data_IF_422686769952
#
_entry.id   IF_422686769952
#
_cell.length_a   1.000
_cell.length_b   1.000
_cell.length_c   1.000
_cell.angle_alpha   90.00
_cell.angle_beta   90.00
_cell.angle_gamma   90.00
#
_symmetry.space_group_name_H-M   'P 1'
#
loop_
_entity.id
_entity.type
_entity.pdbx_description
1 polymer ?
2 water ?
#
# COMPACT_ATOMS: atom_id res chain seq x y z
N UNK A 2 17.29 7.05 -8.92
CA UNK A 2 17.68 5.64 -9.21
C UNK A 2 16.61 4.76 -9.82
N UNK A 3 16.95 4.06 -10.90
CA UNK A 3 15.93 3.33 -11.66
C UNK A 3 16.38 2.05 -12.35
N UNK A 4 16.64 0.98 -11.60
CA UNK A 4 16.76 -0.37 -12.18
C UNK A 4 15.40 -0.78 -12.75
N UNK A 5 15.44 -1.50 -13.89
CA UNK A 5 14.22 -1.98 -14.55
C UNK A 5 14.07 -3.51 -14.46
N UNK A 6 12.82 -3.96 -14.50
CA UNK A 6 12.51 -5.34 -14.21
C UNK A 6 11.46 -5.82 -15.19
N UNK A 7 11.42 -7.13 -15.41
CA UNK A 7 10.34 -7.76 -16.15
C UNK A 7 10.01 -6.95 -17.41
N UNK A 8 8.74 -6.58 -17.58
CA UNK A 8 8.30 -5.89 -18.79
C UNK A 8 8.81 -4.47 -18.96
N UNK A 9 9.01 -3.78 -17.83
CA UNK A 9 9.40 -2.36 -17.89
C UNK A 9 10.32 -1.89 -16.78
N UNK A 10 10.17 -0.58 -16.51
CA UNK A 10 10.94 0.04 -15.47
C UNK A 10 10.08 0.50 -14.29
N UNK A 12 11.26 3.74 -11.49
CA UNK A 12 12.20 4.58 -10.77
C UNK A 12 12.06 4.27 -9.26
N UNK A 13 13.17 4.27 -8.52
CA UNK A 13 13.08 4.01 -7.08
C UNK A 13 14.05 4.84 -6.29
N UNK A 14 13.64 5.25 -5.09
CA UNK A 14 14.51 6.03 -4.17
C UNK A 14 15.14 5.12 -3.14
N UNK A 15 16.33 5.51 -2.70
CA UNK A 15 17.06 4.75 -1.74
C UNK A 15 17.55 5.70 -0.71
N UNK A 16 17.39 5.32 0.55
CA UNK A 16 17.72 6.19 1.65
C UNK A 16 18.19 5.39 2.84
N UNK A 17 19.47 5.52 3.17
CA UNK A 17 20.00 4.81 4.29
C UNK A 17 21.23 4.04 3.91
N UNK A 18 21.70 3.29 4.91
CA UNK A 18 22.89 2.48 4.80
C UNK A 18 22.55 1.12 4.18
N UNK A 19 23.11 0.80 2.99
CA UNK A 19 22.61 -0.33 2.20
C UNK A 19 22.74 -1.64 2.98
N UNK A 20 23.82 -1.72 3.75
CA UNK A 20 24.19 -2.84 4.59
C UNK A 20 23.58 -2.59 5.98
N UNK A 21 22.26 -2.42 5.97
CA UNK A 21 21.42 -2.34 7.17
C UNK A 21 20.12 -3.06 6.81
N UNK A 22 19.25 -3.35 7.81
CA UNK A 22 18.04 -4.11 7.49
C UNK A 22 17.22 -3.44 6.39
N UNK A 23 16.98 -4.18 5.30
CA UNK A 23 16.30 -3.61 4.13
C UNK A 23 14.78 -3.66 4.28
N UNK A 24 14.15 -2.54 3.93
CA UNK A 24 12.75 -2.26 4.18
C UNK A 24 12.20 -1.58 2.97
N UNK A 25 11.18 -2.18 2.35
CA UNK A 25 10.56 -1.58 1.17
C UNK A 25 9.34 -0.76 1.55
N UNK A 26 9.27 0.47 1.02
CA UNK A 26 8.07 1.26 1.19
C UNK A 26 7.24 1.31 -0.09
N UNK A 27 6.14 0.55 -0.15
CA UNK A 27 5.31 0.34 -1.38
C UNK A 27 3.97 1.03 -1.35
N UNK A 28 3.70 1.88 -2.33
CA UNK A 28 2.46 2.66 -2.35
C UNK A 28 1.12 1.95 -2.83
N UNK A 29 0.02 2.70 -2.89
CA UNK A 29 -1.17 2.21 -3.57
C UNK A 29 -1.09 2.55 -5.04
N UNK A 30 -2.17 2.24 -5.77
CA UNK A 30 -2.29 2.58 -7.20
C UNK A 30 -2.38 4.07 -7.31
N UNK A 31 -1.83 4.64 -8.38
CA UNK A 31 -1.94 6.07 -8.58
C UNK A 31 -1.28 6.87 -7.46
N UNK A 32 -0.24 6.29 -6.87
CA UNK A 32 0.59 6.96 -5.87
C UNK A 32 2.08 6.81 -6.15
N UNK A 33 2.84 7.54 -5.35
CA UNK A 33 4.23 7.60 -5.56
C UNK A 33 5.12 7.30 -4.37
N UNK A 34 6.44 7.30 -4.58
CA UNK A 34 7.38 7.26 -3.49
C UNK A 34 7.20 8.54 -2.64
N UNK A 35 6.64 9.59 -3.24
CA UNK A 35 6.30 10.82 -2.51
C UNK A 35 5.21 10.58 -1.43
N UNK A 36 4.52 9.46 -1.50
CA UNK A 36 3.64 9.15 -0.38
C UNK A 36 4.49 9.02 0.88
N UNK A 37 5.74 8.64 0.71
CA UNK A 37 6.55 8.31 1.85
C UNK A 37 7.47 9.43 2.26
N UNK A 38 7.18 10.63 1.79
CA UNK A 38 8.18 11.67 1.83
C UNK A 38 8.51 12.02 3.26
N UNK A 39 7.49 11.93 4.14
CA UNK A 39 7.66 12.27 5.57
C UNK A 39 8.20 11.10 6.34
N UNK A 40 7.74 9.91 6.00
CA UNK A 40 8.08 8.71 6.77
C UNK A 40 9.49 8.14 6.49
N UNK A 41 9.92 8.23 5.25
CA UNK A 41 11.20 7.67 4.85
C UNK A 41 12.37 8.30 5.54
N UNK A 42 12.49 9.65 5.55
CA UNK A 42 13.70 10.19 6.20
C UNK A 42 13.82 9.76 7.65
N UNK A 43 12.70 9.46 8.30
CA UNK A 43 12.73 8.98 9.66
C UNK A 43 13.32 7.56 9.72
N UNK A 44 12.82 6.65 8.88
CA UNK A 44 13.30 5.28 8.90
C UNK A 44 14.71 5.12 8.32
N UNK A 45 15.31 6.20 7.82
CA UNK A 45 16.65 6.11 7.19
C UNK A 45 17.77 5.98 8.23
N UNK A 46 17.36 6.03 9.50
CA UNK A 46 18.24 5.95 10.63
C UNK A 46 18.58 4.47 10.88
N UNK A 47 17.55 3.61 10.73
CA UNK A 47 17.60 2.22 11.20
C UNK A 47 17.67 1.23 10.08
N UNK A 48 16.99 1.57 9.00
CA UNK A 48 16.81 0.68 7.89
C UNK A 48 17.43 1.19 6.61
N UNK A 49 17.64 0.28 5.66
CA UNK A 49 17.98 0.62 4.28
C UNK A 49 16.65 0.76 3.57
N UNK A 50 16.30 1.96 3.09
CA UNK A 50 14.89 2.19 2.71
C UNK A 50 14.67 2.47 1.24
N UNK A 51 13.96 1.55 0.58
CA UNK A 51 13.67 1.63 -0.85
C UNK A 51 12.21 1.99 -1.13
N UNK A 52 11.94 3.16 -1.67
CA UNK A 52 10.59 3.46 -2.08
C UNK A 52 10.47 3.34 -3.60
N UNK A 53 9.96 2.19 -4.11
CA UNK A 53 9.70 2.05 -5.57
C UNK A 53 8.44 2.71 -6.17
N UNK A 54 8.44 2.84 -7.49
CA UNK A 54 7.29 3.41 -8.24
C UNK A 54 6.77 2.36 -9.20
N UNK A 55 5.59 1.87 -8.85
CA UNK A 55 4.88 0.88 -9.63
C UNK A 55 4.94 1.12 -11.15
N UNK A 56 4.93 0.04 -11.93
CA UNK A 56 4.66 0.16 -13.37
C UNK A 56 3.79 1.37 -13.71
N UNK A 57 4.25 2.22 -14.62
CA UNK A 57 3.40 3.31 -15.11
C UNK A 57 3.34 4.50 -14.18
N UNK A 58 3.93 4.32 -13.00
CA UNK A 58 3.94 5.34 -11.97
C UNK A 58 5.22 6.14 -11.87
N UNK A 59 6.21 5.80 -12.67
CA UNK A 59 7.44 6.55 -12.70
C UNK A 59 7.19 8.01 -13.16
N UNK A 60 8.19 8.86 -12.93
CA UNK A 60 8.16 10.26 -13.39
C UNK A 60 7.88 10.36 -14.89
N UNK A 61 8.08 9.26 -15.60
CA UNK A 61 7.90 9.24 -17.03
C UNK A 61 6.56 8.65 -17.41
N UNK A 62 5.75 8.38 -16.39
CA UNK A 62 4.46 7.71 -16.53
C UNK A 62 4.43 6.89 -17.82
N UNK A 63 5.09 5.73 -17.76
CA UNK A 63 5.33 4.92 -18.94
C UNK A 63 4.24 3.92 -19.16
N UNK A 64 3.70 3.91 -20.37
CA UNK A 64 2.71 2.92 -20.76
C UNK A 64 3.42 1.60 -21.07
N UNK A 65 2.69 0.73 -21.76
CA UNK A 65 3.02 -0.66 -21.95
C UNK A 65 1.66 -1.28 -21.76
N UNK A 66 1.58 -2.60 -21.87
CA UNK A 66 0.32 -3.30 -21.73
C UNK A 66 -0.33 -2.92 -20.41
N UNK A 67 -1.63 -3.13 -20.34
CA UNK A 67 -2.26 -3.08 -19.04
C UNK A 67 -1.71 -4.33 -18.36
N UNK A 68 -2.04 -4.51 -17.07
CA UNK A 68 -1.43 -5.58 -16.27
C UNK A 68 -2.28 -5.97 -15.06
N UNK A 69 -1.93 -7.10 -14.47
CA UNK A 69 -2.55 -7.59 -13.23
C UNK A 69 -1.82 -6.96 -12.03
N UNK A 70 -2.55 -6.94 -10.92
CA UNK A 70 -2.01 -6.81 -9.56
C UNK A 70 -0.98 -7.90 -9.27
N UNK A 71 -1.07 -9.00 -10.03
CA UNK A 71 -0.12 -10.12 -9.93
C UNK A 71 1.21 -9.93 -10.67
N UNK A 72 1.19 -9.15 -11.75
CA UNK A 72 2.45 -8.79 -12.42
C UNK A 72 3.21 -7.73 -11.60
N UNK A 73 2.51 -6.92 -10.76
CA UNK A 73 3.21 -5.90 -9.96
C UNK A 73 4.08 -6.59 -8.94
N UNK A 74 3.52 -7.61 -8.31
CA UNK A 74 4.25 -8.65 -7.58
C UNK A 74 5.48 -9.15 -8.32
N UNK A 75 5.27 -9.52 -9.58
CA UNK A 75 6.34 -10.05 -10.37
C UNK A 75 7.48 -9.03 -10.54
N UNK A 76 7.09 -7.79 -10.84
CA UNK A 76 7.96 -6.63 -10.78
C UNK A 76 8.89 -6.68 -9.55
N UNK A 77 8.28 -6.60 -8.37
CA UNK A 77 9.03 -6.55 -7.14
C UNK A 77 9.92 -7.78 -6.94
N UNK A 78 9.49 -8.95 -7.42
CA UNK A 78 10.29 -10.17 -7.27
C UNK A 78 11.56 -10.16 -8.17
N UNK A 79 11.41 -9.55 -9.33
CA UNK A 79 12.50 -9.30 -10.23
C UNK A 79 13.36 -8.13 -9.69
N UNK A 80 12.89 -7.48 -8.61
CA UNK A 80 13.63 -6.38 -7.97
C UNK A 80 14.63 -6.92 -6.99
N UNK A 81 14.14 -7.44 -5.86
CA UNK A 81 14.92 -8.16 -4.84
C UNK A 81 16.09 -9.02 -5.41
N UNK A 82 15.80 -9.76 -6.48
CA UNK A 82 16.75 -10.62 -7.18
C UNK A 82 17.78 -9.76 -7.93
N UNK A 83 17.30 -8.86 -8.78
CA UNK A 83 18.14 -8.02 -9.64
C UNK A 83 19.22 -7.26 -8.88
N UNK A 84 18.86 -6.80 -7.67
CA UNK A 84 19.77 -6.11 -6.73
C UNK A 84 20.44 -7.03 -5.71
N UNK A 85 20.00 -8.29 -5.66
CA UNK A 85 20.63 -9.31 -4.80
C UNK A 85 20.33 -9.14 -3.32
N UNK A 86 19.05 -9.22 -2.95
CA UNK A 86 18.66 -8.92 -1.59
C UNK A 86 17.94 -10.09 -0.94
N UNK A 87 18.67 -10.98 -0.27
CA UNK A 87 18.01 -12.11 0.47
C UNK A 87 17.15 -11.70 1.70
N UNK A 88 17.63 -10.79 2.56
CA UNK A 88 16.88 -10.42 3.78
C UNK A 88 16.19 -9.05 3.65
N UNK A 89 14.86 -9.02 3.86
CA UNK A 89 14.09 -7.78 3.71
C UNK A 89 12.64 -7.87 4.18
N UNK A 90 12.05 -6.70 4.40
CA UNK A 90 10.69 -6.58 4.85
C UNK A 90 10.01 -5.62 3.91
N UNK A 92 6.49 -2.70 3.59
CA UNK A 92 5.40 -1.99 4.19
C UNK A 92 4.63 -1.44 3.05
N UNK A 93 3.36 -1.77 2.99
CA UNK A 93 2.55 -1.35 1.84
C UNK A 93 1.33 -0.52 2.24
N UNK A 94 0.87 0.27 1.28
CA UNK A 94 -0.27 1.14 1.48
C UNK A 94 -1.51 0.67 0.74
N UNK A 95 -2.65 0.75 1.41
CA UNK A 95 -3.92 0.64 0.71
C UNK A 95 -3.94 -0.64 -0.17
N UNK A 96 -4.16 -0.50 -1.48
CA UNK A 96 -4.31 -1.68 -2.32
C UNK A 96 -2.98 -2.23 -2.83
N UNK A 97 -1.91 -1.54 -2.44
CA UNK A 97 -0.55 -2.07 -2.55
C UNK A 97 -0.42 -3.34 -1.73
N UNK A 98 -1.25 -3.49 -0.70
CA UNK A 98 -1.19 -4.65 0.15
C UNK A 98 -1.48 -5.99 -0.52
N UNK A 99 -2.51 -6.04 -1.36
CA UNK A 99 -2.71 -7.18 -2.26
C UNK A 99 -1.35 -7.65 -2.85
N UNK A 100 -0.53 -6.72 -3.35
CA UNK A 100 0.83 -7.07 -3.83
C UNK A 100 1.76 -7.62 -2.70
N UNK A 101 1.84 -6.89 -1.60
CA UNK A 101 2.53 -7.31 -0.40
C UNK A 101 2.23 -8.78 -0.01
N UNK A 102 0.95 -9.09 0.20
CA UNK A 102 0.58 -10.43 0.59
C UNK A 102 0.90 -11.48 -0.46
N UNK A 103 0.81 -11.08 -1.72
CA UNK A 103 1.17 -12.01 -2.81
C UNK A 103 2.62 -12.45 -2.65
N UNK A 104 3.47 -11.52 -2.25
CA UNK A 104 4.89 -11.80 -2.19
C UNK A 104 5.14 -12.64 -0.96
N UNK A 105 4.46 -12.34 0.14
CA UNK A 105 4.57 -13.17 1.32
C UNK A 105 4.16 -14.59 1.00
N UNK A 106 3.29 -14.73 0.00
CA UNK A 106 2.80 -16.04 -0.41
C UNK A 106 3.71 -16.68 -1.45
N UNK A 107 4.33 -15.86 -2.31
CA UNK A 107 5.18 -16.38 -3.39
C UNK A 107 6.51 -16.85 -2.85
N UNK A 108 7.19 -15.99 -2.11
CA UNK A 108 8.35 -16.35 -1.27
C UNK A 108 7.90 -17.09 0.00
N UNK A 109 8.86 -17.54 0.83
CA UNK A 109 8.48 -18.22 2.09
C UNK A 109 7.56 -17.41 3.04
N UNK A 110 7.06 -18.03 4.10
CA UNK A 110 6.79 -17.28 5.32
C UNK A 110 8.11 -17.30 6.05
N UNK A 111 8.67 -18.50 6.14
CA UNK A 111 10.02 -18.71 6.63
C UNK A 111 10.91 -17.59 6.15
N UNK A 112 10.92 -17.34 4.84
CA UNK A 112 11.71 -16.26 4.23
C UNK A 112 11.40 -14.86 4.81
N UNK A 113 10.21 -14.35 4.58
CA UNK A 113 9.85 -13.14 5.27
C UNK A 113 8.70 -13.36 6.25
N UNK A 114 9.05 -13.48 7.54
CA UNK A 114 8.13 -13.87 8.63
C UNK A 114 7.20 -12.75 9.14
N UNK A 115 7.32 -11.54 8.57
CA UNK A 115 6.59 -10.35 9.01
C UNK A 115 6.38 -9.36 7.90
N UNK A 116 5.27 -8.65 7.97
CA UNK A 116 4.95 -7.67 6.94
C UNK A 116 4.01 -6.60 7.50
N UNK A 117 3.94 -5.42 6.88
CA UNK A 117 3.06 -4.39 7.39
C UNK A 117 2.26 -3.87 6.27
N UNK A 118 1.03 -3.56 6.59
CA UNK A 118 0.10 -2.99 5.65
C UNK A 118 -0.52 -1.76 6.31
N UNK A 119 -0.88 -0.77 5.51
CA UNK A 119 -1.33 0.49 6.06
C UNK A 119 -2.65 0.85 5.38
N UNK A 120 -3.70 1.02 6.16
CA UNK A 120 -4.92 1.58 5.63
C UNK A 120 -5.44 0.85 4.43
N UNK A 121 -5.51 -0.48 4.59
CA UNK A 121 -6.13 -1.41 3.67
C UNK A 121 -7.52 -1.73 4.23
N UNK A 122 -8.55 -1.49 3.40
CA UNK A 122 -9.93 -1.68 3.82
C UNK A 122 -10.26 -3.16 3.93
N UNK A 123 -10.33 -3.63 5.18
CA UNK A 123 -10.35 -5.06 5.42
C UNK A 123 -11.65 -5.71 4.96
N UNK A 124 -12.68 -4.91 4.73
CA UNK A 124 -13.95 -5.47 4.38
C UNK A 124 -14.69 -4.50 3.45
N UNK A 125 -15.14 -4.96 2.26
CA UNK A 125 -15.74 -4.01 1.33
C UNK A 125 -17.13 -3.64 1.83
N UNK A 126 -17.74 -2.58 1.30
CA UNK A 126 -19.12 -2.23 1.68
C UNK A 126 -19.81 -1.53 0.51
N UNK A 127 -21.16 -1.38 0.53
CA UNK A 127 -21.86 -0.88 -0.67
C UNK A 127 -21.28 0.38 -1.26
N UNK A 128 -21.00 1.36 -0.41
CA UNK A 128 -20.33 2.60 -0.87
C UNK A 128 -19.12 2.39 -1.77
N UNK A 129 -18.18 1.60 -1.25
CA UNK A 129 -16.96 1.21 -1.92
C UNK A 129 -17.16 0.60 -3.32
N UNK A 130 -17.95 -0.47 -3.40
CA UNK A 130 -18.27 -1.09 -4.66
C UNK A 130 -18.76 -0.10 -5.70
N UNK A 131 -19.52 0.90 -5.25
CA UNK A 131 -19.98 1.91 -6.17
C UNK A 131 -18.83 2.73 -6.72
N UNK A 132 -17.97 3.20 -5.83
CA UNK A 132 -16.89 4.10 -6.21
C UNK A 132 -15.90 3.39 -7.11
N UNK A 133 -15.80 2.07 -6.96
CA UNK A 133 -15.02 1.29 -7.88
C UNK A 133 -15.67 1.28 -9.27
N UNK A 134 -17.00 1.36 -9.31
CA UNK A 134 -17.68 1.45 -10.61
C UNK A 134 -17.58 2.88 -11.16
N UNK A 135 -17.97 3.88 -10.36
CA UNK A 135 -17.82 5.28 -10.79
C UNK A 135 -16.43 5.44 -11.40
N UNK A 136 -15.44 5.03 -10.62
CA UNK A 136 -14.07 4.96 -11.05
C UNK A 136 -13.71 4.51 -12.46
N UNK A 137 -14.47 3.60 -13.08
CA UNK A 137 -14.02 3.04 -14.36
C UNK A 137 -14.72 3.63 -15.57
N UNK A 138 -15.62 4.57 -15.30
CA UNK A 138 -16.43 5.24 -16.29
C UNK A 138 -15.61 6.08 -17.26
N UNK A 139 -15.50 5.65 -18.54
CA UNK A 139 -14.60 6.25 -19.53
C UNK A 139 -14.70 7.77 -19.70
N UNK A 140 -15.87 8.31 -19.37
CA UNK A 140 -16.13 9.72 -19.62
C UNK A 140 -16.13 10.53 -18.34
N UNK A 141 -16.32 9.86 -17.20
CA UNK A 141 -16.47 10.56 -15.93
C UNK A 141 -15.74 9.89 -14.77
N UNK A 142 -14.66 9.22 -15.12
CA UNK A 142 -13.76 8.62 -14.14
C UNK A 142 -13.34 9.62 -13.07
N UNK A 143 -13.16 10.89 -13.43
CA UNK A 143 -12.86 11.96 -12.49
C UNK A 143 -13.83 12.06 -11.30
N UNK A 144 -15.13 12.18 -11.57
CA UNK A 144 -16.12 12.22 -10.52
C UNK A 144 -16.03 11.00 -9.55
N UNK A 145 -15.52 9.88 -10.07
CA UNK A 145 -15.31 8.66 -9.26
C UNK A 145 -14.02 8.75 -8.51
N UNK A 146 -12.98 9.24 -9.18
CA UNK A 146 -11.76 9.63 -8.49
C UNK A 146 -12.12 10.59 -7.36
N UNK A 147 -12.91 11.62 -7.65
CA UNK A 147 -13.12 12.71 -6.70
C UNK A 147 -13.87 12.18 -5.51
N UNK A 148 -14.76 11.22 -5.75
CA UNK A 148 -15.55 10.66 -4.70
C UNK A 148 -14.71 10.14 -3.51
N UNK A 149 -13.74 9.28 -3.83
CA UNK A 149 -12.70 8.84 -2.90
C UNK A 149 -12.00 9.99 -2.18
N UNK A 150 -11.50 10.96 -2.95
CA UNK A 150 -10.78 12.09 -2.35
C UNK A 150 -11.57 12.73 -1.23
N UNK A 151 -12.82 13.10 -1.51
CA UNK A 151 -13.66 13.77 -0.52
C UNK A 151 -13.66 12.93 0.75
N UNK A 152 -13.72 11.61 0.54
CA UNK A 152 -13.74 10.66 1.64
C UNK A 152 -12.37 10.56 2.31
N UNK A 153 -11.41 10.00 1.58
CA UNK A 153 -10.04 9.90 2.03
C UNK A 153 -9.52 11.13 2.80
N UNK A 154 -9.87 12.33 2.30
CA UNK A 154 -9.41 13.56 2.95
C UNK A 154 -10.09 13.91 4.26
N UNK A 155 -11.36 13.53 4.42
CA UNK A 155 -12.18 14.01 5.55
C UNK A 155 -11.98 15.50 5.84
N UNK A 156 -11.92 15.90 7.10
CA UNK A 156 -11.82 17.32 7.48
C UNK A 156 -10.42 17.85 7.74
N UNK A 157 -9.41 17.36 7.04
CA UNK A 157 -8.07 17.83 7.42
C UNK A 157 -7.69 19.12 6.83
N UNK A 158 -6.87 19.81 7.60
CA UNK A 158 -6.17 21.00 7.20
C UNK A 158 -4.76 20.57 6.74
N UNK A 159 -4.45 19.26 6.79
CA UNK A 159 -3.08 18.79 6.54
C UNK A 159 -2.43 19.10 5.15
N UNK A 160 -1.50 20.07 5.19
CA UNK A 160 -0.85 20.59 3.98
C UNK A 160 -0.42 19.47 3.05
N UNK A 161 0.26 18.46 3.62
CA UNK A 161 0.87 17.36 2.87
C UNK A 161 -0.13 16.38 2.30
N UNK A 162 -1.23 16.13 2.99
CA UNK A 162 -2.25 15.19 2.51
C UNK A 162 -3.01 15.85 1.39
N UNK A 163 -3.44 17.09 1.67
CA UNK A 163 -4.07 17.94 0.65
C UNK A 163 -3.19 18.01 -0.59
N UNK A 164 -1.90 18.28 -0.41
CA UNK A 164 -1.03 18.40 -1.57
C UNK A 164 -1.02 17.12 -2.38
N UNK A 165 -1.09 16.01 -1.64
CA UNK A 165 -1.05 14.71 -2.24
C UNK A 165 -2.27 14.51 -3.16
N UNK A 166 -3.45 14.67 -2.60
CA UNK A 166 -4.64 14.55 -3.40
C UNK A 166 -4.96 15.83 -4.18
N UNK A 167 -3.94 16.62 -4.47
CA UNK A 167 -4.11 17.65 -5.52
C UNK A 167 -3.04 17.65 -6.54
N UNK A 168 -1.95 16.94 -6.29
CA UNK A 168 -0.80 17.11 -7.16
C UNK A 168 -0.10 15.80 -7.49
N UNK A 169 -0.20 14.83 -6.60
CA UNK A 169 0.32 13.50 -6.88
C UNK A 169 -0.70 12.74 -7.69
N UNK A 171 -3.99 12.96 -8.71
CA UNK A 171 -4.88 13.21 -9.80
C UNK A 171 -4.06 13.51 -11.08
N UNK A 172 -2.75 13.68 -10.89
CA UNK A 172 -1.79 13.94 -11.95
C UNK A 172 -1.63 12.74 -12.90
N UNK A 173 -1.73 11.52 -12.36
CA UNK A 173 -1.67 10.29 -13.17
C UNK A 173 -2.83 10.22 -14.18
N UNK A 174 -2.69 9.39 -15.21
CA UNK A 174 -3.70 9.35 -16.27
C UNK A 174 -4.97 8.62 -15.89
N UNK A 175 -6.07 9.06 -16.50
CA UNK A 175 -7.36 8.36 -16.39
C UNK A 175 -7.28 6.86 -16.64
N UNK A 176 -6.48 6.48 -17.64
CA UNK A 176 -6.21 5.06 -17.91
C UNK A 176 -5.51 4.30 -16.72
N UNK A 178 -6.10 5.49 -13.40
CA UNK A 178 -7.15 5.53 -12.40
C UNK A 178 -8.12 4.33 -12.59
N UNK A 179 -8.33 4.00 -13.86
CA UNK A 179 -9.28 2.98 -14.25
C UNK A 179 -8.70 1.61 -14.04
N UNK A 180 -7.50 1.36 -14.55
CA UNK A 180 -6.87 0.06 -14.30
C UNK A 180 -6.95 -0.27 -12.81
N UNK A 181 -6.71 0.76 -11.99
CA UNK A 181 -6.67 0.62 -10.56
C UNK A 181 -7.99 0.07 -10.05
N UNK A 182 -9.07 0.59 -10.62
CA UNK A 182 -10.39 0.18 -10.19
C UNK A 182 -10.72 -1.21 -10.65
N UNK A 183 -10.41 -1.52 -11.90
CA UNK A 183 -10.62 -2.87 -12.39
C UNK A 183 -9.88 -3.82 -11.48
N UNK A 184 -8.67 -3.43 -11.13
CA UNK A 184 -7.83 -4.35 -10.43
C UNK A 184 -8.22 -4.55 -9.01
N UNK A 185 -8.51 -3.46 -8.32
CA UNK A 185 -8.90 -3.53 -6.92
C UNK A 185 -10.20 -4.32 -6.85
N UNK A 186 -11.12 -3.92 -7.74
CA UNK A 186 -12.39 -4.59 -7.92
C UNK A 186 -12.11 -6.06 -8.12
N UNK A 187 -11.34 -6.42 -9.14
CA UNK A 187 -11.00 -7.85 -9.34
C UNK A 187 -10.59 -8.62 -8.03
N UNK A 188 -9.69 -8.03 -7.22
CA UNK A 188 -9.16 -8.72 -6.06
C UNK A 188 -10.24 -8.98 -5.01
N UNK A 189 -11.09 -8.00 -4.76
CA UNK A 189 -12.18 -8.25 -3.84
C UNK A 189 -13.05 -9.43 -4.25
N UNK A 190 -13.29 -9.53 -5.57
CA UNK A 190 -14.14 -10.57 -6.18
C UNK A 190 -13.48 -11.91 -6.09
N UNK A 191 -12.15 -11.92 -6.11
CA UNK A 191 -11.44 -13.17 -6.00
C UNK A 191 -11.43 -13.71 -4.57
N UNK A 192 -11.11 -12.83 -3.62
CA UNK A 192 -10.74 -13.25 -2.27
C UNK A 192 -11.83 -12.96 -1.29
N UNK A 193 -12.74 -12.06 -1.70
CA UNK A 193 -13.83 -11.63 -0.85
C UNK A 193 -13.36 -10.39 -0.12
N UNK A 194 -12.25 -10.48 0.61
CA UNK A 194 -11.77 -9.37 1.38
C UNK A 194 -10.33 -9.60 1.69
N UNK A 195 -9.60 -8.53 1.99
CA UNK A 195 -8.31 -8.68 2.62
C UNK A 195 -8.31 -9.71 3.74
N UNK A 196 -9.28 -9.71 4.64
CA UNK A 196 -9.28 -10.72 5.71
C UNK A 196 -9.27 -12.18 5.24
N UNK A 197 -10.07 -12.48 4.20
CA UNK A 197 -10.11 -13.82 3.63
C UNK A 197 -8.83 -14.11 2.90
N UNK A 198 -8.37 -13.15 2.11
CA UNK A 198 -7.06 -13.30 1.49
C UNK A 198 -6.03 -13.86 2.49
N UNK A 200 -6.35 -14.96 5.65
CA UNK A 200 -6.74 -16.18 6.31
C UNK A 200 -6.44 -17.43 5.43
N UNK A 201 -6.16 -17.25 4.14
CA UNK A 201 -5.99 -18.37 3.26
C UNK A 201 -4.55 -18.61 2.86
N UNK A 202 -3.64 -17.84 3.44
CA UNK A 202 -2.23 -18.19 3.28
C UNK A 202 -2.00 -19.50 4.07
N UNK A 203 -1.22 -20.43 3.49
CA UNK A 203 -0.88 -21.71 4.16
C UNK A 203 -0.05 -21.56 5.45
N UNK A 204 0.83 -20.56 5.46
CA UNK A 204 1.69 -20.25 6.59
C UNK A 204 1.68 -18.74 6.75
N UNK A 205 1.25 -18.29 7.92
CA UNK A 205 0.96 -16.89 8.11
C UNK A 205 2.09 -16.15 8.80
N UNK A 206 2.58 -15.05 8.18
CA UNK A 206 3.51 -14.17 8.88
C UNK A 206 2.80 -13.45 9.98
N UNK A 207 3.56 -12.80 10.85
CA UNK A 207 2.97 -11.79 11.70
C UNK A 207 2.67 -10.59 10.80
N UNK A 208 1.41 -10.18 10.77
CA UNK A 208 0.92 -9.07 9.94
C UNK A 208 0.44 -7.94 10.84
N UNK A 209 0.94 -6.73 10.60
CA UNK A 209 0.54 -5.59 11.39
C UNK A 209 -0.15 -4.62 10.47
N UNK A 210 -1.40 -4.29 10.80
CA UNK A 210 -2.20 -3.31 10.07
C UNK A 210 -2.26 -1.98 10.81
N UNK A 211 -1.58 -0.98 10.24
CA UNK A 211 -1.64 0.42 10.69
C UNK A 211 -2.70 1.17 9.90
N UNK A 212 -3.50 2.00 10.53
CA UNK A 212 -4.67 2.52 9.82
C UNK A 212 -5.42 3.55 10.66
N UNK A 213 -5.94 4.56 9.98
CA UNK A 213 -6.80 5.56 10.63
C UNK A 213 -8.25 5.49 10.14
N UNK A 214 -8.40 5.14 8.86
CA UNK A 214 -9.68 5.14 8.18
C UNK A 214 -10.11 3.71 7.81
N UNK A 215 -11.40 3.45 7.61
CA UNK A 215 -12.60 4.20 7.72
C UNK A 215 -12.93 4.56 9.18
N UNK A 216 -13.60 5.70 9.34
CA UNK A 216 -13.77 6.28 10.61
C UNK A 216 -14.99 5.63 11.13
N UNK A 217 -14.82 4.39 11.59
CA UNK A 217 -15.93 3.60 12.07
C UNK A 217 -15.57 2.87 13.33
N UNK A 218 -16.30 3.16 14.39
CA UNK A 218 -16.09 2.40 15.61
C UNK A 218 -16.35 0.91 15.40
N UNK A 219 -17.38 0.53 14.65
CA UNK A 219 -17.59 -0.90 14.34
C UNK A 219 -16.32 -1.57 13.80
N UNK A 220 -15.68 -0.90 12.82
CA UNK A 220 -14.51 -1.35 12.10
C UNK A 220 -13.32 -1.49 13.02
N UNK A 221 -13.10 -0.50 13.87
CA UNK A 221 -12.03 -0.59 14.83
C UNK A 221 -12.27 -1.82 15.70
N UNK A 222 -13.52 -2.05 16.10
CA UNK A 222 -13.89 -3.20 16.90
C UNK A 222 -13.72 -4.54 16.15
N UNK A 223 -14.06 -4.53 14.86
CA UNK A 223 -13.87 -5.72 14.04
C UNK A 223 -12.42 -6.19 14.07
N UNK A 224 -11.45 -5.29 14.18
CA UNK A 224 -10.08 -5.76 14.09
C UNK A 224 -9.65 -6.28 15.44
N UNK A 225 -10.02 -5.55 16.47
CA UNK A 225 -9.69 -5.96 17.83
C UNK A 225 -10.15 -7.37 18.01
N UNK A 226 -11.28 -7.67 17.38
CA UNK A 226 -11.90 -8.99 17.44
C UNK A 226 -11.27 -10.03 16.54
N UNK A 227 -10.93 -9.68 15.31
CA UNK A 227 -10.21 -10.60 14.48
C UNK A 227 -8.95 -11.03 15.16
N UNK A 228 -8.25 -10.04 15.70
CA UNK A 228 -6.98 -10.24 16.36
C UNK A 228 -7.09 -11.12 17.62
N UNK A 229 -8.24 -11.07 18.28
CA UNK A 229 -8.39 -11.87 19.49
C UNK A 229 -8.55 -13.34 19.10
N UNK A 230 -8.86 -13.58 17.83
CA UNK A 230 -9.02 -14.94 17.30
C UNK A 230 -7.85 -15.44 16.47
N UNK A 231 -6.99 -14.54 16.01
CA UNK A 231 -5.98 -14.91 15.06
C UNK A 231 -4.66 -14.23 15.43
N UNK A 232 -3.78 -14.89 16.19
CA UNK A 232 -2.61 -14.16 16.76
C UNK A 232 -1.44 -13.78 15.81
N UNK A 233 -1.63 -14.03 14.52
CA UNK A 233 -0.72 -13.55 13.51
C UNK A 233 -1.15 -12.14 13.08
N UNK A 234 -2.23 -11.62 13.69
CA UNK A 234 -2.79 -10.29 13.33
C UNK A 234 -2.64 -9.26 14.47
N UNK A 235 -2.28 -8.04 14.07
CA UNK A 235 -1.82 -6.99 14.96
C UNK A 235 -2.28 -5.65 14.38
N UNK A 236 -3.52 -5.26 14.67
CA UNK A 236 -3.99 -3.96 14.24
C UNK A 236 -3.30 -2.86 15.09
N UNK A 237 -3.03 -1.70 14.51
CA UNK A 237 -2.60 -0.51 15.27
C UNK A 237 -3.35 0.66 14.64
N UNK A 238 -4.34 1.21 15.36
CA UNK A 238 -5.07 2.45 15.00
C UNK A 238 -4.30 3.72 15.32
N UNK A 239 -3.88 4.47 14.30
CA UNK A 239 -3.46 5.87 14.57
C UNK A 239 -4.73 6.75 14.50
N UNK A 240 -5.03 7.55 15.54
CA UNK A 240 -6.22 8.39 15.43
C UNK A 240 -6.07 9.61 14.49
N UNK A 241 -6.05 9.36 13.19
CA UNK A 241 -6.06 10.43 12.19
C UNK A 241 -7.47 10.55 11.67
N UNK A 242 -7.70 11.46 10.74
CA UNK A 242 -9.00 11.56 10.11
C UNK A 242 -8.84 11.13 8.66
N UNK A 243 -7.60 10.86 8.28
CA UNK A 243 -7.18 10.69 6.90
C UNK A 243 -6.91 9.23 6.51
N UNK A 244 -6.89 8.98 5.21
CA UNK A 244 -6.54 7.67 4.64
C UNK A 244 -5.01 7.38 4.54
N UNK A 245 -4.13 8.39 4.74
CA UNK A 245 -2.67 8.21 4.54
C UNK A 245 -1.93 8.54 5.81
N UNK A 246 -1.95 7.59 6.75
CA UNK A 246 -1.24 7.85 8.00
C UNK A 246 0.27 8.14 7.80
N UNK A 247 0.84 7.71 6.69
CA UNK A 247 2.24 7.98 6.43
C UNK A 247 2.47 9.46 6.14
N UNK A 248 1.43 10.17 5.74
CA UNK A 248 1.53 11.59 5.44
C UNK A 248 1.04 12.36 6.61
N UNK A 249 -0.16 12.01 7.08
CA UNK A 249 -0.77 12.70 8.22
C UNK A 249 0.00 12.52 9.57
N UNK A 250 0.52 11.33 9.82
CA UNK A 250 1.14 11.09 11.08
C UNK A 250 2.44 10.33 10.98
N UNK A 251 3.44 10.93 10.31
CA UNK A 251 4.66 10.15 10.09
C UNK A 251 5.32 9.74 11.39
N UNK A 252 5.32 10.57 12.45
CA UNK A 252 6.01 10.20 13.70
C UNK A 252 5.38 8.95 14.24
N UNK A 253 4.04 8.87 14.17
CA UNK A 253 3.37 7.70 14.73
C UNK A 253 3.70 6.44 13.92
N UNK A 254 3.46 6.49 12.59
CA UNK A 254 3.79 5.36 11.75
C UNK A 254 5.25 4.87 11.90
N UNK A 255 6.19 5.79 12.06
CA UNK A 255 7.59 5.38 12.07
C UNK A 255 7.82 4.56 13.32
N UNK A 256 7.13 4.93 14.39
CA UNK A 256 7.42 4.29 15.64
C UNK A 256 6.85 2.88 15.62
N UNK A 257 5.73 2.71 14.91
CA UNK A 257 5.03 1.44 14.82
C UNK A 257 5.81 0.47 13.95
N UNK A 258 6.35 0.99 12.83
CA UNK A 258 7.19 0.22 11.92
C UNK A 258 8.42 -0.22 12.69
N UNK A 259 9.05 0.75 13.33
CA UNK A 259 10.21 0.46 14.16
C UNK A 259 9.92 -0.64 15.14
N UNK A 260 8.79 -0.57 15.84
CA UNK A 260 8.56 -1.51 16.93
C UNK A 260 8.09 -2.86 16.43
N UNK A 261 7.30 -2.88 15.38
CA UNK A 261 6.88 -4.16 14.90
C UNK A 261 8.04 -4.89 14.24
N UNK A 262 8.90 -4.15 13.56
CA UNK A 262 9.86 -4.83 12.74
C UNK A 262 11.06 -5.27 13.53
N UNK A 263 11.01 -5.18 14.86
CA UNK A 263 12.09 -5.77 15.69
C UNK A 263 11.62 -6.11 17.10
#
# INVERSE_FOLDING_TARGET
>A
XQSLNVNGTLXTYSESGDPHAPTLFLLSGWCQDHRLFKNLAPLLARDFHVICPDWRGHDAKQTDSGDFDSQTLAQDLLAFIDAKGIRDFQXVSTSHGCWVNIDVCEQLGAARLPKTIIIDWLLQPHPGFWQQLAEGQHPTEYVAGRQSFFDEWAETTDNADVLNHLRNEXPWFHGEXWQRACREIEANYRTWGSPLDRXDSLPQKPEICHIYSQPLSQDYRQLQLEFAAGHSWFHPRHIPGRTHFPSLENPVAVAQAIREFLQA
#
